data_IF_506080845822
#
_entry.id   IF_506080845822
#
_cell.length_a   1.000
_cell.length_b   1.000
_cell.length_c   1.000
_cell.angle_alpha   90.00
_cell.angle_beta   90.00
_cell.angle_gamma   90.00
#
_symmetry.space_group_name_H-M   'P 1'
#
loop_
_entity.id
_entity.type
_entity.pdbx_description
1 polymer ?
#
# COMPACT_ATOMS: atom_id res chain seq x y z
N UNK A 1 1.56 -11.25 15.48
CA UNK A 1 0.48 -10.65 15.80
C UNK A 1 -0.46 -9.97 14.38
N UNK A 2 -1.48 -10.93 14.14
CA UNK A 2 -2.11 -10.10 13.17
C UNK A 2 -3.08 -8.77 13.72
N UNK A 3 -2.84 -7.79 13.15
CA UNK A 3 -3.40 -6.27 13.06
C UNK A 3 -4.54 -6.40 11.85
N UNK A 4 -5.58 -7.17 12.66
CA UNK A 4 -6.47 -7.13 11.29
C UNK A 4 -7.07 -5.60 10.95
N UNK A 5 -7.60 -4.72 9.77
CA UNK A 5 -8.06 -3.53 9.56
C UNK A 5 -9.67 -3.60 10.12
N UNK A 6 -10.25 -2.99 11.11
CA UNK A 6 -11.49 -2.72 10.76
C UNK A 6 -12.56 -2.96 9.80
N UNK A 7 -13.36 -3.60 9.06
CA UNK A 7 -14.30 -3.46 8.11
C UNK A 7 -14.67 -1.83 7.59
N UNK A 8 -14.05 -1.63 6.44
CA UNK A 8 -14.52 -0.21 6.04
C UNK A 8 -15.24 -0.48 4.95
N UNK A 9 -16.39 0.08 4.88
CA UNK A 9 -17.59 0.21 4.37
C UNK A 9 -17.42 1.10 2.86
N UNK A 10 -16.39 2.13 3.23
CA UNK A 10 -15.62 3.60 2.11
C UNK A 10 -14.37 3.29 1.66
N UNK A 11 -13.76 3.94 0.52
CA UNK A 11 -12.64 4.22 0.11
C UNK A 11 -11.82 5.20 0.79
N UNK A 12 -12.59 5.88 1.66
CA UNK A 12 -12.37 6.94 3.09
C UNK A 12 -11.72 6.31 3.94
N UNK A 13 -12.87 5.09 4.72
CA UNK A 13 -12.67 4.10 5.97
C UNK A 13 -11.41 3.37 5.84
N UNK A 14 -11.21 3.00 4.44
CA UNK A 14 -10.25 2.22 4.21
C UNK A 14 -8.96 2.93 4.71
N UNK A 15 -8.59 4.15 4.03
CA UNK A 15 -7.52 4.77 4.06
C UNK A 15 -7.25 5.23 5.20
N UNK A 16 -8.47 5.78 6.21
CA UNK A 16 -7.92 6.17 7.41
C UNK A 16 -8.34 5.03 8.32
N UNK A 17 -8.17 4.11 8.16
CA UNK A 17 -7.80 2.65 8.90
C UNK A 17 -6.70 2.09 8.90
N UNK A 18 -6.05 2.05 7.68
CA UNK A 18 -4.46 1.89 7.01
C UNK A 18 -3.49 3.47 7.58
N UNK A 19 -3.87 4.22 7.47
CA UNK A 19 -2.89 5.36 8.09
C UNK A 19 -3.20 5.14 9.38
N UNK A 20 -4.08 4.65 10.35
CA UNK A 20 -3.89 4.27 11.51
C UNK A 20 -3.11 3.59 12.25
N UNK A 21 -2.78 2.43 11.33
CA UNK A 21 -2.17 0.94 11.21
C UNK A 21 -0.40 1.57 11.29
N UNK A 22 -0.19 2.35 10.01
CA UNK A 22 1.08 2.77 9.63
C UNK A 22 1.50 3.90 10.62
N UNK A 23 0.38 4.64 10.55
CA UNK A 23 0.95 5.52 12.14
C UNK A 23 1.75 4.56 13.60
N UNK A 24 0.98 3.56 13.41
CA UNK A 24 2.01 2.61 14.95
C UNK A 24 3.30 2.28 14.75
N UNK A 25 3.66 2.28 13.39
CA UNK A 25 5.38 1.81 13.30
C UNK A 25 5.78 3.05 12.64
N UNK A 26 5.59 4.52 12.23
CA UNK A 26 6.29 5.81 12.07
C UNK A 26 6.12 5.11 10.61
N UNK A 27 5.33 4.60 9.70
CA UNK A 27 5.55 4.03 8.37
C UNK A 27 4.61 4.58 7.49
N UNK A 28 5.15 6.43 7.97
CA UNK A 28 4.37 7.47 6.88
C UNK A 28 2.86 7.18 6.64
N UNK A 29 2.24 7.31 5.36
CA UNK A 29 0.73 7.43 5.07
C UNK A 29 0.87 6.85 3.59
N UNK A 30 -0.87 6.65 3.37
CA UNK A 30 -0.94 6.54 1.91
C UNK A 30 -2.44 7.32 2.06
N UNK A 31 -2.75 7.48 0.09
CA UNK A 31 -3.63 7.92 -0.18
C UNK A 31 -4.32 6.78 -1.45
N UNK A 32 -5.20 6.81 -1.20
CA UNK A 32 -5.94 5.76 -2.18
C UNK A 32 -6.92 6.65 -3.37
N UNK A 33 -6.97 6.24 -4.16
CA UNK A 33 -7.48 6.69 -5.30
C UNK A 33 -8.45 5.54 -6.05
N UNK A 34 -9.27 5.31 -6.33
CA UNK A 34 -10.29 4.19 -6.54
C UNK A 34 -11.53 4.96 -7.67
N UNK A 35 -10.86 3.96 -8.72
CA UNK A 35 -12.22 4.02 -9.73
C UNK A 35 -12.72 2.64 -10.53
N UNK A 36 -13.86 2.24 -11.04
CA UNK A 36 -14.71 1.12 -11.50
C UNK A 36 -13.58 0.20 -11.82
N UNK A 37 -12.28 0.20 -12.45
CA UNK A 37 -11.36 -0.57 -12.98
C UNK A 37 -10.47 -1.28 -11.77
N UNK A 38 -10.11 -0.40 -11.33
CA UNK A 38 -8.53 -0.34 -10.37
C UNK A 38 -8.74 0.66 -8.75
N UNK A 39 -7.80 0.74 -7.96
CA UNK A 39 -7.38 1.30 -7.18
C UNK A 39 -5.68 1.26 -6.92
N UNK A 40 -5.40 2.74 -6.91
CA UNK A 40 -4.25 3.19 -6.73
C UNK A 40 -3.75 3.65 -5.10
N UNK A 41 -3.31 3.20 -4.70
CA UNK A 41 -2.28 3.34 -3.40
C UNK A 41 -1.37 4.07 -3.41
N UNK A 42 -0.92 5.53 -2.90
CA UNK A 42 -0.01 5.91 -2.90
C UNK A 42 0.65 6.11 -1.46
N UNK A 43 1.91 6.01 -1.60
CA UNK A 43 2.61 5.87 -0.46
C UNK A 43 3.77 6.62 -0.06
N UNK A 44 3.73 7.71 1.03
CA UNK A 44 4.29 8.80 1.15
C UNK A 44 5.19 8.80 2.44
N UNK A 45 6.03 9.15 2.87
CA UNK A 45 6.95 9.10 3.86
C UNK A 45 7.47 8.33 4.69
N UNK A 46 7.66 6.87 3.46
CA UNK A 46 8.26 5.78 4.42
C UNK A 46 9.58 5.95 5.19
N UNK A 47 9.88 5.32 5.97
CA UNK A 47 11.47 5.37 6.54
C UNK A 47 12.44 5.35 5.50
N UNK A 48 13.61 6.12 5.62
CA UNK A 48 14.51 6.24 4.86
C UNK A 48 15.58 5.41 4.98
N UNK A 49 16.81 5.07 4.29
CA UNK A 49 17.78 4.34 4.71
C UNK A 49 18.82 5.39 5.62
N UNK A 50 19.17 4.83 6.37
CA UNK A 50 20.34 5.35 7.65
C UNK A 50 21.65 5.17 6.86
N UNK A 51 22.29 4.81 6.22
CA UNK A 51 23.09 5.13 4.79
C UNK A 51 22.37 5.92 3.63
N UNK A 52 22.63 7.18 3.14
CA UNK A 52 21.72 7.29 1.63
C UNK A 52 22.61 6.52 0.49
N UNK A 53 23.77 5.52 0.25
CA UNK A 53 23.92 5.51 -0.74
C UNK A 53 23.08 3.95 -0.76
N UNK A 54 22.24 3.35 0.24
CA UNK A 54 21.75 2.21 0.56
C UNK A 54 20.15 2.87 0.08
N UNK A 55 19.75 3.60 -0.51
CA UNK A 55 18.40 4.60 -0.35
C UNK A 55 17.58 3.56 -1.17
N UNK A 56 17.80 3.62 -2.51
CA UNK A 56 17.52 2.57 -3.88
C UNK A 56 17.24 1.26 -3.29
N UNK A 57 18.03 0.26 -2.75
CA UNK A 57 17.98 -0.56 -2.41
C UNK A 57 16.69 -1.07 -1.19
N UNK A 58 16.74 0.24 -0.26
CA UNK A 58 15.80 0.40 1.07
C UNK A 58 14.47 0.31 0.32
N UNK A 59 14.37 1.61 -0.31
CA UNK A 59 13.02 2.21 -0.66
C UNK A 59 12.60 0.70 -1.65
N UNK A 60 13.38 0.03 -2.37
CA UNK A 60 12.74 -1.45 -2.98
C UNK A 60 12.53 -2.42 -1.72
N UNK A 61 13.01 -2.86 -1.22
CA UNK A 61 13.25 -3.77 0.19
C UNK A 61 11.66 -3.08 0.73
N UNK A 62 11.80 -1.82 1.18
CA UNK A 62 10.42 -1.32 1.58
C UNK A 62 9.03 -1.73 0.98
N UNK A 63 9.08 -1.37 -0.31
CA UNK A 63 8.07 -1.31 -1.12
C UNK A 63 7.72 -2.77 -1.23
N UNK A 64 8.53 -3.95 -1.09
CA UNK A 64 8.49 -5.34 -1.24
C UNK A 64 7.49 -5.74 0.42
N UNK A 65 8.19 -4.94 0.99
CA UNK A 65 7.23 -5.27 2.38
C UNK A 65 5.64 -4.77 2.73
N UNK A 66 5.49 -3.45 1.75
CA UNK A 66 4.16 -2.88 1.94
C UNK A 66 3.41 -3.48 1.15
N UNK A 67 3.88 -4.32 -0.30
CA UNK A 67 3.26 -4.95 -1.18
C UNK A 67 2.42 -6.02 -0.50
N UNK A 68 2.98 -6.89 0.44
CA UNK A 68 2.59 -7.77 0.96
C UNK A 68 1.75 -7.73 2.17
N UNK A 69 1.84 -6.94 2.80
CA UNK A 69 1.11 -6.04 3.79
C UNK A 69 0.00 -5.49 3.12
N UNK A 70 0.04 -4.39 2.35
CA UNK A 70 -1.23 -4.19 1.97
C UNK A 70 -2.22 -5.08 1.16
N UNK A 71 -1.89 -6.47 0.54
CA UNK A 71 -2.20 -7.19 0.02
C UNK A 71 -3.52 -8.27 0.85
N UNK A 72 -2.66 -8.74 2.47
CA UNK A 72 -3.17 -9.21 3.45
C UNK A 72 -4.00 -8.80 4.01
N UNK A 73 -3.85 -7.21 3.59
CA UNK A 73 -4.90 -6.39 4.93
C UNK A 73 -6.47 -5.94 3.49
N UNK A 74 -6.06 -6.24 2.09
CA UNK A 74 -6.82 -5.62 1.44
C UNK A 74 -7.92 -6.74 1.15
N UNK A 75 -6.98 -8.18 1.21
CA UNK A 75 -7.89 -9.51 1.20
C UNK A 75 -8.86 -9.34 2.35
N UNK A 76 -8.44 -9.08 3.81
CA UNK A 76 -9.21 -8.84 4.33
C UNK A 76 -10.57 -7.94 4.67
N UNK A 77 -10.42 -7.11 3.87
CA UNK A 77 -11.51 -6.31 3.49
C UNK A 77 -12.54 -6.61 2.56
N UNK A 78 -12.61 -7.96 2.32
CA UNK A 78 -13.39 -8.80 1.45
C UNK A 78 -12.84 -8.54 -0.15
N UNK A 79 -11.64 -8.41 -0.28
CA UNK A 79 -10.56 -7.96 -1.84
C UNK A 79 -10.59 -9.92 -2.04
N UNK A 80 -10.51 -10.16 -3.52
CA UNK A 80 -10.78 -11.40 -3.73
C UNK A 80 -9.10 -11.77 -4.14
N UNK A 81 -8.67 -12.92 -3.66
CA UNK A 81 -7.24 -13.77 -3.97
C UNK A 81 -6.48 -13.54 -5.48
N UNK A 82 -7.46 -13.07 -6.17
CA UNK A 82 -6.68 -12.93 -7.95
C UNK A 82 -6.50 -11.33 -7.87
N UNK A 83 -6.68 -10.69 -7.28
CA UNK A 83 -6.62 -9.61 -7.15
C UNK A 83 -5.16 -9.44 -6.92
N UNK A 84 -4.22 -8.98 -7.73
CA UNK A 84 -3.18 -8.37 -7.60
C UNK A 84 -2.14 -7.12 -7.13
N UNK A 85 -2.01 -6.38 -5.74
CA UNK A 85 -1.38 -5.47 -5.58
C UNK A 85 -0.12 -5.85 -6.67
N UNK A 86 0.42 -4.54 -7.28
CA UNK A 86 1.74 -4.44 -8.12
C UNK A 86 2.30 -3.16 -7.92
N UNK A 87 3.63 -3.07 -7.44
CA UNK A 87 4.14 -2.28 -7.59
C UNK A 87 4.82 -1.49 -8.97
N UNK A 88 4.43 0.36 -9.22
CA UNK A 88 4.50 0.53 -10.38
C UNK A 88 5.68 1.67 -10.35
N UNK A 89 6.54 1.22 -11.14
CA UNK A 89 8.15 2.27 -11.05
C UNK A 89 8.17 3.05 -12.44
N UNK A 90 8.54 4.38 -11.92
CA UNK A 90 8.79 5.01 -10.80
C UNK A 90 7.82 6.10 -10.41
N UNK A 91 7.94 6.10 -8.72
CA UNK A 91 6.82 7.51 -8.38
C UNK A 91 7.94 8.41 -8.07
N UNK A 92 7.34 9.61 -8.63
CA UNK A 92 7.87 10.47 -8.62
C UNK A 92 7.81 11.59 -7.04
N UNK A 93 8.89 12.02 -6.69
CA UNK A 93 8.65 12.65 -5.62
C UNK A 93 8.73 11.80 -4.11
N UNK A 94 9.54 11.02 -4.21
CA UNK A 94 9.94 10.02 -3.11
C UNK A 94 8.69 9.37 -2.29
N UNK A 95 7.68 9.27 -3.37
CA UNK A 95 6.78 8.12 -3.14
C UNK A 95 6.84 6.31 -3.37
N UNK A 96 5.92 5.61 -2.88
CA UNK A 96 5.39 4.78 -3.69
C UNK A 96 4.45 4.12 -3.93
N UNK A 97 4.34 3.61 -5.32
CA UNK A 97 2.44 3.49 -5.80
C UNK A 97 2.65 2.24 -6.03
N UNK A 98 1.25 1.90 -5.84
CA UNK A 98 0.79 0.14 -6.01
C UNK A 98 -0.48 0.74 -6.52
N UNK A 99 -0.56 -0.41 -7.52
CA UNK A 99 -1.98 -0.30 -8.66
C UNK A 99 -2.52 -2.05 -7.50
N UNK A 100 -4.04 -1.98 -7.27
CA UNK A 100 -4.77 -3.13 -7.14
C UNK A 100 -6.06 -3.02 -8.52
N UNK A 101 -5.84 -4.27 -8.79
CA UNK A 101 -6.64 -4.45 -9.92
C UNK A 101 -6.85 -5.71 -10.70
N UNK A 102 -8.70 -6.62 -10.65
CA UNK A 102 -9.03 -7.25 -10.73
C UNK A 102 -7.99 -8.01 -12.61
N UNK A 103 -6.82 -8.87 -12.55
CA UNK A 103 -6.26 -9.01 -13.87
C UNK A 103 -6.67 -9.90 -14.47
N UNK A 104 -8.43 -11.21 -14.19
CA UNK A 104 -8.91 -11.94 -14.80
C UNK A 104 -10.12 -10.30 -15.99
N UNK A 105 -10.25 -9.55 -15.63
CA UNK A 105 -11.01 -8.76 -16.21
C UNK A 105 -10.08 -8.22 -17.43
N UNK A 106 -10.08 -9.13 -18.59
CA UNK A 106 -9.12 -8.45 -19.30
C UNK A 106 -10.45 -7.95 -20.57
#
# INVERSE_FOLDING_TARGET
>A
KKLPLPEAETVGELEDALNALLRQFDWGRVQIEANGEQMILTHYAYPHSADPANEDVWALSFATVLEGAYDTWLLAQGGEPHVSLRWRSPAKDNTLVFCYRNEQRR
#
